data_IF_378506151340
#
_entry.id   IF_378506151340
#
_cell.length_a   1.000
_cell.length_b   1.000
_cell.length_c   1.000
_cell.angle_alpha   90.00
_cell.angle_beta   90.00
_cell.angle_gamma   90.00
#
_symmetry.space_group_name_H-M   'P 1'
#
loop_
_entity.id
_entity.type
_entity.pdbx_description
1 polymer ?
#
# COMPACT_ATOMS: atom_id res chain seq x y z
N UNK A 1 -16.89 13.52 10.75
CA UNK A 1 -15.85 13.41 9.20
C UNK A 1 -15.22 12.26 9.97
N UNK A 2 -14.32 12.18 11.20
CA UNK A 2 -13.32 10.94 11.02
C UNK A 2 -13.97 9.65 10.92
N UNK A 3 -14.89 9.31 12.05
CA UNK A 3 -15.81 8.72 12.19
C UNK A 3 -16.77 8.00 11.62
N UNK A 4 -17.01 8.87 10.51
CA UNK A 4 -18.53 8.43 9.62
C UNK A 4 -17.56 8.61 8.50
N UNK A 5 -15.88 8.83 8.32
CA UNK A 5 -15.04 7.70 6.76
C UNK A 5 -14.81 6.62 7.38
N UNK A 6 -14.38 6.21 8.74
CA UNK A 6 -13.98 5.20 9.14
C UNK A 6 -14.97 3.93 8.81
N UNK A 7 -16.19 4.21 9.46
CA UNK A 7 -17.56 3.23 9.55
C UNK A 7 -17.63 3.30 7.90
N UNK A 8 -17.96 4.15 6.92
CA UNK A 8 -17.87 4.04 5.62
C UNK A 8 -17.12 2.70 5.06
N UNK A 9 -15.13 2.80 5.05
CA UNK A 9 -14.56 2.31 5.04
C UNK A 9 -14.42 1.04 5.11
N UNK A 10 -14.96 0.65 6.77
CA UNK A 10 -15.46 -0.23 7.18
C UNK A 10 -16.52 -1.23 6.42
N UNK A 11 -17.70 -0.64 5.93
CA UNK A 11 -18.87 -1.37 5.67
C UNK A 11 -18.23 -1.69 3.93
N UNK A 12 -17.40 -1.14 3.27
CA UNK A 12 -16.77 -2.33 1.91
C UNK A 12 -15.75 -2.54 1.57
N UNK A 13 -14.76 -2.08 2.70
CA UNK A 13 -13.33 -2.93 2.55
C UNK A 13 -13.66 -4.37 3.34
N UNK A 14 -12.92 -5.34 3.05
CA UNK A 14 -12.84 -6.77 3.61
C UNK A 14 -11.87 -6.52 4.40
N UNK A 15 -10.79 -6.06 3.78
CA UNK A 15 -9.05 -5.61 4.32
C UNK A 15 -9.27 -4.96 6.29
N UNK A 16 -8.17 -4.19 6.17
CA UNK A 16 -8.12 -3.97 8.04
C UNK A 16 -8.44 -2.10 7.66
N UNK A 17 -9.44 -1.82 8.44
CA UNK A 17 -9.45 0.03 8.40
C UNK A 17 -8.81 0.45 9.98
N UNK A 18 -7.62 1.09 10.04
CA UNK A 18 -7.42 1.10 11.04
C UNK A 18 -7.07 2.98 11.34
N UNK A 19 -8.07 3.35 12.32
CA UNK A 19 -8.07 4.97 12.46
C UNK A 19 -7.61 4.81 13.98
N UNK A 20 -7.59 4.16 14.93
CA UNK A 20 -7.08 4.09 16.03
C UNK A 20 -5.03 4.90 15.98
N UNK A 21 -5.25 5.69 17.44
CA UNK A 21 -3.85 6.78 17.48
C UNK A 21 -2.59 5.71 17.36
N UNK A 22 -2.86 4.52 17.62
CA UNK A 22 -1.24 3.60 17.56
C UNK A 22 -1.14 3.36 16.13
N UNK A 23 -2.22 2.81 15.78
CA UNK A 23 -1.81 2.68 13.90
C UNK A 23 -1.56 4.32 13.23
N UNK A 24 -2.03 4.95 13.62
CA UNK A 24 -2.12 6.18 12.91
C UNK A 24 -0.11 6.86 12.87
N UNK A 25 -0.21 6.50 13.94
CA UNK A 25 1.35 6.63 15.02
C UNK A 25 2.50 5.84 13.94
N UNK A 26 2.33 4.50 13.89
CA UNK A 26 2.99 3.80 13.17
C UNK A 26 3.19 4.17 11.49
N UNK A 27 2.03 4.71 10.84
CA UNK A 27 2.36 5.16 9.81
C UNK A 27 2.31 6.67 9.55
N UNK A 28 3.06 7.17 10.89
CA UNK A 28 3.51 8.98 10.47
C UNK A 28 4.91 9.13 9.51
N UNK A 29 5.43 8.33 9.81
CA UNK A 29 6.72 8.25 9.64
C UNK A 29 7.15 7.59 8.15
N UNK A 30 8.45 7.20 7.48
CA UNK A 30 8.73 6.73 7.00
C UNK A 30 10.62 7.14 7.26
N UNK A 31 11.02 6.14 6.05
CA UNK A 31 13.06 6.38 6.18
C UNK A 31 13.35 7.86 5.95
N UNK A 32 12.68 8.86 5.80
CA UNK A 32 13.07 10.23 5.77
C UNK A 32 12.74 10.92 7.10
N UNK A 33 12.97 12.27 7.54
CA UNK A 33 13.10 12.98 8.60
C UNK A 33 11.63 13.39 8.84
N UNK A 34 10.85 13.36 8.01
CA UNK A 34 9.16 13.92 7.78
C UNK A 34 8.54 12.82 8.80
N UNK A 35 7.46 13.59 9.78
CA UNK A 35 6.57 12.95 10.54
C UNK A 35 5.39 13.56 10.27
N UNK A 36 4.27 13.10 9.54
CA UNK A 36 2.88 13.26 9.48
C UNK A 36 1.92 12.32 9.84
N UNK A 37 1.18 12.92 10.85
CA UNK A 37 0.28 11.89 11.26
C UNK A 37 -0.94 11.61 10.03
N UNK A 38 -1.14 10.55 9.51
CA UNK A 38 -2.66 10.08 8.54
C UNK A 38 -3.67 10.29 9.27
N UNK A 39 -4.54 10.74 8.80
CA UNK A 39 -6.41 9.99 8.60
C UNK A 39 -6.67 9.24 9.14
N UNK A 40 -6.14 8.29 8.60
CA UNK A 40 -6.28 6.76 8.82
C UNK A 40 -5.35 5.87 7.84
N UNK A 41 -5.59 4.72 7.98
CA UNK A 41 -5.19 3.12 7.32
C UNK A 41 -5.95 2.67 6.93
N UNK A 42 -5.84 2.26 5.77
CA UNK A 42 -6.04 1.00 4.95
C UNK A 42 -5.73 -0.28 4.37
N UNK A 43 -5.41 -1.17 5.06
CA UNK A 43 -4.77 -2.61 4.51
C UNK A 43 -5.50 -3.16 3.64
N UNK A 44 -5.90 -2.96 2.29
CA UNK A 44 -6.99 -3.85 1.66
C UNK A 44 -6.02 -5.15 1.55
N UNK A 45 -7.06 -6.07 1.73
CA UNK A 45 -7.01 -7.46 0.90
C UNK A 45 -7.10 -7.60 -0.44
N UNK A 46 -8.05 -7.51 -0.97
CA UNK A 46 -8.19 -7.41 -2.98
C UNK A 46 -8.38 -5.90 -3.54
N UNK A 47 -7.93 -5.83 -4.58
CA UNK A 47 -7.94 -5.19 -5.57
C UNK A 47 -9.24 -4.31 -5.54
N UNK A 48 -10.72 -5.21 -5.03
CA UNK A 48 -11.75 -4.38 -4.67
C UNK A 48 -11.76 -3.73 -3.52
N UNK A 49 -11.01 -4.09 -2.91
CA UNK A 49 -10.77 -3.19 -1.21
C UNK A 49 -10.29 -1.75 -1.92
N UNK A 50 -9.12 -1.58 -2.98
CA UNK A 50 -8.50 -0.77 -3.28
C UNK A 50 -9.38 0.47 -3.93
N UNK A 51 -10.64 -0.29 -4.96
CA UNK A 51 -11.67 0.34 -5.47
C UNK A 51 -12.45 0.86 -4.71
N UNK A 52 -13.00 0.49 -3.51
CA UNK A 52 -13.94 0.65 -2.71
C UNK A 52 -12.97 2.08 -1.24
N UNK A 53 -11.60 1.91 -1.41
CA UNK A 53 -11.65 3.06 -0.28
C UNK A 53 -11.17 4.18 -1.65
N UNK A 54 -10.71 4.19 -2.64
CA UNK A 54 -10.98 5.59 -3.45
C UNK A 54 -12.48 5.94 -3.46
N UNK A 55 -13.18 5.43 -3.87
CA UNK A 55 -14.80 5.74 -4.19
C UNK A 55 -14.92 6.63 -3.08
N UNK A 56 -14.58 5.91 -1.74
CA UNK A 56 -14.88 6.28 -0.44
C UNK A 56 -14.43 7.62 0.16
N UNK A 57 -13.11 7.78 -0.37
CA UNK A 57 -12.23 8.99 -0.57
C UNK A 57 -13.05 10.01 -1.01
N UNK A 58 -13.12 9.42 -2.29
CA UNK A 58 -13.51 10.77 -3.52
C UNK A 58 -15.21 11.19 -2.72
N UNK A 59 -15.88 10.55 -2.19
CA UNK A 59 -17.46 11.09 -1.64
C UNK A 59 -17.23 11.66 -0.26
N UNK A 60 -15.72 11.62 0.24
CA UNK A 60 -15.78 12.30 1.48
C UNK A 60 -14.53 13.77 1.28
N UNK A 61 -14.32 13.68 -0.15
CA UNK A 61 -13.11 14.45 -0.36
C UNK A 61 -11.83 14.59 0.26
N UNK A 62 -11.08 13.04 0.95
CA UNK A 62 -10.07 13.00 1.76
C UNK A 62 -9.21 12.42 0.86
N UNK A 63 -7.52 12.98 0.54
CA UNK A 63 -6.71 12.75 0.11
C UNK A 63 -6.15 11.10 0.35
N UNK A 64 -5.73 10.45 -0.34
CA UNK A 64 -5.35 8.75 -0.55
C UNK A 64 -3.79 9.03 -1.03
N UNK A 65 -3.09 8.30 -0.23
CA UNK A 65 -1.15 8.16 -0.05
C UNK A 65 -1.10 6.28 -0.34
N UNK A 66 -0.91 6.15 -1.43
CA UNK A 66 -0.79 4.51 -1.80
C UNK A 66 0.99 4.53 -0.96
N UNK A 67 1.00 3.57 -0.62
CA UNK A 67 1.92 3.02 0.45
C UNK A 67 2.33 1.46 0.36
N UNK A 68 3.91 1.25 0.04
CA UNK A 68 4.53 0.12 -0.01
C UNK A 68 5.26 -0.06 1.23
N UNK A 69 6.52 -0.57 1.10
CA UNK A 69 7.65 -1.06 2.54
C UNK A 69 7.69 0.93 3.45
N UNK A 70 7.41 1.83 3.19
CA UNK A 70 7.84 3.12 3.70
C UNK A 70 9.22 3.35 3.70
N UNK A 71 10.09 2.99 3.15
CA UNK A 71 11.26 2.95 2.87
C UNK A 71 11.72 4.37 2.06
N UNK A 72 11.30 5.26 2.03
CA UNK A 72 11.52 6.61 1.41
C UNK A 72 12.33 7.44 2.01
N UNK A 73 12.99 7.90 1.44
CA UNK A 73 13.83 8.75 1.83
C UNK A 73 13.48 10.59 1.76
N UNK A 74 11.92 11.02 1.19
CA UNK A 74 12.01 12.46 0.58
C UNK A 74 10.89 12.26 1.31
N UNK A 75 10.19 11.46 2.33
CA UNK A 75 8.87 11.66 2.68
C UNK A 75 7.65 11.24 2.03
N UNK A 76 7.87 10.74 0.95
CA UNK A 76 7.03 10.36 -0.12
C UNK A 76 5.76 9.38 0.25
N UNK A 77 5.85 8.76 1.42
CA UNK A 77 5.14 7.51 1.80
C UNK A 77 4.62 8.28 3.36
N UNK A 78 4.33 9.27 3.69
CA UNK A 78 3.80 10.07 4.45
C UNK A 78 3.11 11.38 4.03
N UNK A 79 1.58 11.21 4.59
CA UNK A 79 0.87 12.27 4.77
C UNK A 79 -0.62 12.53 5.43
N UNK A 80 -1.08 13.51 5.51
CA UNK A 80 -2.49 13.59 6.36
C UNK A 80 -3.65 13.49 4.85
N UNK A 81 -3.54 11.62 4.94
CA UNK A 81 -4.14 11.43 4.01
C UNK A 81 -5.04 9.93 4.36
N UNK A 82 -5.88 9.08 3.76
CA UNK A 82 -5.76 7.93 4.47
C UNK A 82 -5.06 7.26 3.44
N UNK A 83 -4.16 6.54 4.32
CA UNK A 83 -2.62 6.06 3.60
C UNK A 83 -3.26 4.18 3.44
N UNK A 84 -3.21 3.90 2.21
CA UNK A 84 -3.49 2.48 1.95
C UNK A 84 -1.93 1.73 1.52
N UNK A 85 -2.35 0.74 2.89
CA UNK A 85 -0.72 -0.18 2.63
C UNK A 85 -1.06 -1.31 1.94
N UNK A 86 -0.43 -1.16 0.74
CA UNK A 86 -0.43 -2.61 -0.39
C UNK A 86 0.65 -3.63 0.08
N UNK A 87 1.47 -3.82 1.42
CA UNK A 87 2.59 -4.66 1.60
C UNK A 87 1.94 -6.00 1.91
N UNK A 88 1.08 -6.14 3.16
CA UNK A 88 0.35 -7.03 3.47
C UNK A 88 0.02 -8.44 2.44
N UNK A 89 -1.11 -8.23 2.21
CA UNK A 89 -2.07 -8.81 1.19
C UNK A 89 -1.33 -8.85 -0.23
N UNK A 90 -1.46 -7.92 -0.82
CA UNK A 90 -1.55 -7.71 -2.53
C UNK A 90 -0.20 -7.74 -2.85
N UNK A 91 0.84 -8.43 -2.32
CA UNK A 91 1.96 -9.36 -2.41
C UNK A 91 2.25 -10.43 -3.11
N UNK A 92 1.62 -10.78 -4.30
CA UNK A 92 2.15 -11.70 -5.26
C UNK A 92 2.58 -11.77 -6.47
N UNK A 93 3.38 -12.38 -7.35
CA UNK A 93 3.65 -12.75 -8.28
C UNK A 93 2.85 -13.20 -8.97
N UNK A 94 2.37 -12.95 -9.76
CA UNK A 94 0.93 -13.39 -10.82
C UNK A 94 1.64 -14.21 -12.45
N UNK A 95 2.44 -13.66 -12.98
CA UNK A 95 3.08 -14.24 -14.47
C UNK A 95 4.13 -13.88 -14.08
N UNK A 96 5.15 -14.89 -14.93
CA UNK A 96 6.40 -14.18 -15.33
C UNK A 96 6.69 -14.57 -16.96
N UNK A 97 7.05 -14.26 -17.62
CA UNK A 97 7.40 -14.69 -18.90
C UNK A 97 8.73 -14.47 -19.86
N UNK A 98 9.63 -15.70 -19.46
CA UNK A 98 10.91 -15.11 -19.45
C UNK A 98 11.42 -15.03 -20.67
N UNK A 99 10.49 -15.55 -22.12
CA UNK A 99 10.57 -15.62 -23.58
C UNK A 99 10.19 -13.87 -23.70
N UNK A 100 9.62 -13.16 -23.29
CA UNK A 100 9.27 -11.79 -23.53
C UNK A 100 9.96 -11.12 -22.48
N UNK A 101 10.44 -11.57 -21.58
CA UNK A 101 11.21 -10.81 -20.40
C UNK A 101 10.14 -9.75 -19.79
N UNK A 102 8.68 -9.90 -19.67
CA UNK A 102 7.81 -9.15 -18.64
C UNK A 102 7.53 -9.94 -17.32
N UNK A 103 7.10 -9.71 -15.93
CA UNK A 103 6.39 -10.01 -15.18
C UNK A 103 4.92 -9.23 -15.01
N UNK A 104 4.31 -9.85 -14.31
CA UNK A 104 3.31 -9.29 -13.44
C UNK A 104 2.86 -9.49 -11.98
N UNK A 105 3.16 -8.47 -11.34
CA UNK A 105 2.69 -8.33 -10.17
C UNK A 105 1.97 -7.90 -9.47
N UNK A 106 1.36 -7.98 -8.24
CA UNK A 106 0.44 -7.21 -7.15
C UNK A 106 1.96 -6.10 -7.01
N UNK A 107 1.09 -4.81 -6.54
CA UNK A 107 1.84 -3.48 -6.10
C UNK A 107 2.62 -3.43 -4.43
N UNK A 108 2.28 -4.83 -3.80
CA UNK A 108 3.07 -5.32 -2.30
C UNK A 108 4.34 -5.69 -2.58
N UNK A 109 4.69 -6.73 -3.77
CA UNK A 109 5.87 -7.43 -3.77
C UNK A 109 7.11 -7.12 -3.63
N UNK A 110 7.91 -7.36 -2.48
CA UNK A 110 9.16 -6.78 -2.19
C UNK A 110 9.94 -7.32 -3.74
N UNK A 111 11.22 -6.12 -3.50
CA UNK A 111 11.94 -6.47 -4.91
C UNK A 111 12.77 -7.76 -4.63
N UNK A 112 13.42 -7.74 -3.60
CA UNK A 112 14.09 -9.07 -3.17
C UNK A 112 13.72 -10.18 -3.03
N UNK A 113 12.57 -9.95 -3.01
CA UNK A 113 11.42 -11.60 -3.36
C UNK A 113 11.83 -11.90 -4.19
N UNK A 114 11.03 -10.63 -5.29
CA UNK A 114 11.10 -11.07 -6.25
C UNK A 114 12.20 -11.70 -7.08
N UNK A 115 13.19 -11.12 -7.08
CA UNK A 115 14.19 -10.98 -7.49
C UNK A 115 15.04 -13.17 -7.05
N UNK A 116 14.49 -13.01 -5.46
CA UNK A 116 15.18 -14.38 -5.11
C UNK A 116 13.88 -15.33 -5.66
N UNK A 117 12.38 -15.12 -6.72
CA UNK A 117 11.99 -15.67 -7.36
C UNK A 117 12.46 -15.97 -9.05
N UNK A 118 12.80 -15.07 -9.34
CA UNK A 118 13.99 -15.17 -10.32
C UNK A 118 15.23 -15.97 -11.05
N UNK A 119 15.91 -16.15 -10.04
CA UNK A 119 17.14 -16.16 -9.82
C UNK A 119 17.22 -17.79 -10.32
N UNK A 120 16.64 -18.59 -10.24
CA UNK A 120 16.50 -20.04 -10.77
C UNK A 120 15.98 -19.81 -12.37
N UNK A 121 15.52 -18.72 -12.76
CA UNK A 121 15.31 -18.39 -13.93
C UNK A 121 16.26 -17.88 -14.88
N UNK A 122 17.42 -17.14 -14.44
CA UNK A 122 18.40 -16.63 -14.77
C UNK A 122 18.32 -15.23 -15.17
N UNK A 123 17.25 -14.68 -14.52
CA UNK A 123 16.76 -12.92 -14.41
C UNK A 123 16.48 -12.20 -13.08
N UNK A 124 17.43 -11.12 -12.99
CA UNK A 124 17.46 -10.17 -12.14
C UNK A 124 16.21 -9.02 -12.83
N UNK A 125 15.61 -8.20 -11.61
CA UNK A 125 14.94 -7.07 -11.69
C UNK A 125 15.57 -6.36 -10.89
N UNK A 126 16.47 -5.42 -11.79
CA UNK A 126 16.83 -3.98 -11.02
C UNK A 126 16.03 -3.21 -10.41
N UNK A 127 16.30 -1.80 -10.07
CA UNK A 127 17.57 -1.17 -10.14
C UNK A 127 19.14 -1.78 -9.32
N UNK A 128 18.98 -2.75 -8.63
CA UNK A 128 19.87 -3.24 -7.75
C UNK A 128 20.01 -4.84 -8.01
#
# INVERSE_FOLDING_TARGET
MNEELYEALKKRVTGEVRFDRVSRLMYSTDASIYEIEPIGVVVPRTHEDVFATMEVARDFKVPILPRGGGTSLAGQTVGNAVVVDMSKYLNHILEVNTEERWARVEPGVVQEQFNLHLRPMGFLFGPD
#
